data_IF_515516759107
#
_entry.id   IF_515516759107
#
_cell.length_a   1.000
_cell.length_b   1.000
_cell.length_c   1.000
_cell.angle_alpha   90.00
_cell.angle_beta   90.00
_cell.angle_gamma   90.00
#
_symmetry.space_group_name_H-M   'P 1'
#
loop_
_entity.id
_entity.type
_entity.pdbx_description
1 polymer ?
#
# COMPACT_ATOMS: atom_id res chain seq x y z
N UNK A 1 -35.29 -48.08 21.10
CA UNK A 1 -34.75 -46.90 20.01
C UNK A 1 -33.23 -47.66 19.80
N UNK A 2 -33.59 -49.02 18.70
CA UNK A 2 -32.24 -49.50 18.36
C UNK A 2 -31.50 -48.99 16.98
N UNK A 3 -30.47 -47.68 17.67
CA UNK A 3 -29.96 -47.12 16.54
C UNK A 3 -29.34 -48.25 15.48
N UNK A 4 -29.52 -48.39 14.36
CA UNK A 4 -29.10 -49.40 13.38
C UNK A 4 -27.94 -49.02 12.60
N UNK A 5 -26.79 -48.92 12.70
CA UNK A 5 -25.12 -48.47 11.73
C UNK A 5 -25.85 -48.38 10.72
N UNK A 6 -26.38 -48.89 9.73
CA UNK A 6 -27.01 -47.98 8.73
C UNK A 6 -27.64 -46.36 8.65
N UNK A 7 -28.41 -46.00 9.59
CA UNK A 7 -28.85 -44.22 10.41
C UNK A 7 -27.44 -43.80 10.61
N UNK A 8 -26.19 -44.12 10.61
CA UNK A 8 -25.53 -43.37 11.22
C UNK A 8 -24.74 -42.65 10.45
N UNK A 9 -24.77 -43.70 8.89
CA UNK A 9 -24.06 -42.93 7.67
C UNK A 9 -25.08 -41.67 6.51
N UNK A 10 -26.38 -42.09 6.68
CA UNK A 10 -27.34 -40.76 6.76
C UNK A 10 -27.09 -39.37 6.89
N UNK A 11 -26.17 -39.18 8.10
CA UNK A 11 -26.20 -38.09 8.61
C UNK A 11 -24.76 -36.98 8.24
N UNK A 12 -23.93 -38.36 7.72
CA UNK A 12 -22.28 -37.82 7.09
C UNK A 12 -22.40 -36.66 5.41
N UNK A 13 -23.57 -36.05 5.67
CA UNK A 13 -23.53 -35.39 3.94
C UNK A 13 -23.09 -33.63 4.51
N UNK A 14 -22.38 -33.56 5.22
CA UNK A 14 -21.69 -32.48 5.72
C UNK A 14 -21.13 -31.92 4.00
N UNK A 15 -21.86 -30.63 4.01
CA UNK A 15 -21.25 -29.71 3.15
C UNK A 15 -19.44 -29.20 3.39
N UNK A 16 -18.98 -30.07 3.49
CA UNK A 16 -17.61 -29.11 3.18
C UNK A 16 -17.44 -28.04 2.32
N UNK A 17 -17.98 -27.04 2.57
CA UNK A 17 -17.73 -25.53 2.31
C UNK A 17 -16.40 -25.50 2.47
N UNK A 18 -15.64 -25.76 1.15
CA UNK A 18 -14.15 -25.38 1.37
C UNK A 18 -14.27 -23.92 0.96
N UNK A 19 -13.96 -22.79 2.44
CA UNK A 19 -13.90 -22.09 2.24
C UNK A 19 -12.33 -21.74 1.64
N UNK A 20 -12.15 -21.14 0.58
CA UNK A 20 -11.50 -20.45 0.08
C UNK A 20 -10.89 -19.20 0.23
N UNK A 21 -9.91 -19.87 1.45
CA UNK A 21 -9.38 -18.43 2.32
C UNK A 21 -8.43 -17.83 0.94
N UNK A 22 -8.81 -16.51 0.43
CA UNK A 22 -7.84 -16.18 -0.37
C UNK A 22 -7.05 -15.07 -0.05
N UNK A 23 -5.34 -16.26 0.21
CA UNK A 23 -4.61 -15.59 0.94
C UNK A 23 -4.17 -14.26 0.12
N UNK A 24 -4.81 -12.72 0.28
CA UNK A 24 -3.93 -11.52 0.52
C UNK A 24 -2.99 -11.83 0.47
N UNK A 25 -1.78 -11.11 0.00
CA UNK A 25 -0.54 -10.80 0.32
C UNK A 25 -0.33 -10.11 1.85
N UNK A 26 -0.01 -10.51 2.46
CA UNK A 26 -0.31 -9.80 4.20
C UNK A 26 0.27 -8.16 3.87
N UNK A 27 1.55 -7.74 3.35
CA UNK A 27 2.28 -6.49 2.75
C UNK A 27 1.06 -5.54 2.97
N UNK A 28 -0.03 -5.97 1.85
CA UNK A 28 -0.76 -4.77 0.85
C UNK A 28 -1.93 -4.82 1.73
N UNK A 29 -2.39 -5.72 2.80
CA UNK A 29 -3.08 -5.32 4.06
C UNK A 29 -2.60 -4.15 5.09
N UNK A 30 -1.36 -4.19 4.99
CA UNK A 30 -0.61 -3.70 6.27
C UNK A 30 -0.87 -2.54 5.59
N UNK A 31 -0.59 -1.77 4.30
CA UNK A 31 -0.29 -0.98 3.70
C UNK A 31 -1.63 -0.02 3.55
N UNK A 32 -2.98 -0.72 3.45
CA UNK A 32 -4.31 -0.37 3.53
C UNK A 32 -4.39 0.46 4.61
N UNK A 33 -3.97 -0.67 5.70
CA UNK A 33 -4.38 -0.15 6.94
C UNK A 33 -3.74 1.35 7.57
N UNK A 34 -2.28 1.09 7.07
CA UNK A 34 -1.61 2.14 7.82
C UNK A 34 -2.37 3.46 6.87
N UNK A 35 -2.56 3.40 5.76
CA UNK A 35 -3.35 4.48 4.72
C UNK A 35 -4.72 4.82 5.50
N UNK A 36 -5.34 3.97 5.85
CA UNK A 36 -6.69 3.98 6.78
C UNK A 36 -6.38 5.03 7.79
N UNK A 37 -5.36 4.59 8.50
CA UNK A 37 -4.93 5.35 9.92
C UNK A 37 -4.44 6.36 9.78
N UNK A 38 -4.09 6.45 8.21
CA UNK A 38 -3.41 8.28 8.14
C UNK A 38 -4.64 8.96 7.95
N UNK A 39 -5.77 8.25 6.78
CA UNK A 39 -6.88 9.32 6.24
C UNK A 39 -7.66 9.25 7.14
N UNK A 40 -7.71 8.44 8.59
CA UNK A 40 -9.04 8.02 9.13
C UNK A 40 -10.58 7.51 7.93
N UNK A 41 -9.84 6.80 7.48
CA UNK A 41 -11.03 6.56 6.23
C UNK A 41 -11.64 7.20 5.17
N UNK A 42 -11.30 8.52 5.49
CA UNK A 42 -12.05 9.56 4.20
C UNK A 42 -11.35 9.23 3.13
N UNK A 43 -12.71 9.43 1.82
CA UNK A 43 -12.56 9.54 0.87
C UNK A 43 -11.06 9.71 -0.28
N UNK A 44 -10.40 9.57 -0.73
CA UNK A 44 -8.97 10.25 -1.44
C UNK A 44 -9.67 10.25 -2.78
N UNK A 45 -9.05 11.88 -3.71
CA UNK A 45 -9.24 12.18 -4.42
C UNK A 45 -7.97 11.89 -5.54
N UNK A 46 -7.84 11.97 -6.15
CA UNK A 46 -6.78 10.99 -7.60
C UNK A 46 -6.60 12.73 -8.37
N UNK A 47 -5.10 12.94 -9.14
CA UNK A 47 -5.00 13.61 -10.25
C UNK A 47 -3.65 14.94 -9.33
N UNK A 48 -4.33 15.53 -8.33
CA UNK A 48 -3.51 16.32 -7.57
C UNK A 48 -2.09 16.19 -7.21
N UNK A 49 -1.55 15.05 -7.38
CA UNK A 49 0.04 14.45 -6.90
C UNK A 49 0.31 14.20 -8.51
N UNK A 50 1.65 14.49 -8.68
CA UNK A 50 2.25 13.88 -9.90
C UNK A 50 3.78 13.47 -8.89
N UNK A 51 3.51 11.88 -8.90
CA UNK A 51 4.57 10.67 -8.85
C UNK A 51 5.22 10.30 -9.66
N UNK A 52 6.69 10.72 -9.83
CA UNK A 52 7.58 9.83 -10.59
C UNK A 52 8.62 8.81 -9.95
N UNK A 53 8.50 8.15 -10.84
CA UNK A 53 8.90 6.36 -10.27
C UNK A 53 9.22 5.99 -11.49
N UNK A 54 10.45 5.24 -11.57
CA UNK A 54 11.18 4.18 -12.96
C UNK A 54 9.74 3.03 -12.86
N UNK A 55 9.65 2.95 -14.20
CA UNK A 55 9.31 1.62 -14.45
C UNK A 55 9.67 0.10 -13.88
N UNK A 56 11.14 0.49 -14.27
CA UNK A 56 11.88 -0.67 -13.94
C UNK A 56 13.28 -0.08 -13.13
N UNK A 57 13.14 -0.68 -12.04
CA UNK A 57 14.47 -0.48 -10.96
C UNK A 57 15.36 -1.94 -11.14
N UNK A 58 16.64 -1.66 -11.76
CA UNK A 58 17.61 -2.73 -11.76
C UNK A 58 17.96 -3.04 -10.04
N UNK A 59 18.19 -1.98 -9.32
CA UNK A 59 18.16 -2.42 -7.88
C UNK A 59 17.57 -1.65 -6.83
N UNK A 60 16.69 -2.38 -6.11
CA UNK A 60 15.82 -1.97 -5.17
C UNK A 60 15.98 -1.34 -4.10
N UNK A 61 18.15 -1.55 -3.59
CA UNK A 61 18.56 -0.92 -2.64
C UNK A 61 18.54 0.90 -2.38
N UNK A 62 18.24 1.39 -3.95
CA UNK A 62 17.97 2.12 -4.00
C UNK A 62 17.06 2.82 -5.44
N UNK A 63 16.14 2.93 -5.56
CA UNK A 63 15.09 3.54 -6.49
C UNK A 63 14.72 4.77 -6.32
N UNK A 64 15.20 6.15 -7.39
CA UNK A 64 14.31 7.12 -6.68
C UNK A 64 12.81 7.35 -7.56
N UNK A 65 12.78 8.17 -6.04
CA UNK A 65 11.41 8.62 -6.24
C UNK A 65 11.21 10.54 -6.08
N UNK A 66 10.37 11.05 -7.14
CA UNK A 66 10.19 11.70 -7.21
C UNK A 66 8.22 11.97 -6.71
N UNK A 67 7.89 13.41 -6.14
CA UNK A 67 6.67 13.73 -6.28
C UNK A 67 6.67 15.38 -6.19
N UNK A 68 5.50 15.58 -6.88
CA UNK A 68 4.82 17.16 -6.62
C UNK A 68 3.49 17.45 -6.39
N UNK A 69 2.91 17.92 -5.21
CA UNK A 69 1.74 17.57 -4.92
C UNK A 69 1.17 19.43 -4.42
N UNK A 70 0.73 20.48 -5.31
CA UNK A 70 0.51 21.51 -5.17
C UNK A 70 -0.61 21.75 -3.98
N UNK A 71 -0.72 22.41 -3.06
CA UNK A 71 -1.22 22.53 -1.77
C UNK A 71 -1.28 21.63 -1.21
N UNK A 72 -0.78 20.69 -1.10
CA UNK A 72 -0.04 19.71 -0.05
C UNK A 72 0.24 20.44 1.87
N UNK A 73 0.03 19.77 2.19
CA UNK A 73 0.46 19.96 3.51
C UNK A 73 1.62 19.20 4.06
N UNK A 74 1.15 17.75 3.76
CA UNK A 74 1.61 16.41 4.02
C UNK A 74 1.86 15.74 3.07
N UNK A 75 2.80 15.24 2.82
CA UNK A 75 2.47 14.05 1.40
C UNK A 75 3.60 13.03 2.34
N UNK A 76 3.38 11.67 2.58
CA UNK A 76 3.47 10.19 3.22
C UNK A 76 3.58 9.42 2.06
N UNK A 77 4.76 8.67 1.76
CA UNK A 77 5.28 7.89 1.11
C UNK A 77 4.97 6.05 1.48
N UNK A 78 4.52 5.37 0.69
CA UNK A 78 4.43 4.23 0.96
C UNK A 78 4.75 3.10 -0.20
N UNK A 79 5.58 1.76 0.67
CA UNK A 79 5.47 0.39 -0.47
C UNK A 79 4.90 0.18 -0.17
N UNK A 80 4.11 -1.05 -0.87
CA UNK A 80 3.45 -2.00 -0.52
C UNK A 80 3.00 -3.59 -0.14
N UNK A 81 4.65 -3.66 -1.14
CA UNK A 81 5.47 -4.78 -0.90
C UNK A 81 6.61 -4.59 0.07
N UNK A 82 6.82 -3.93 1.05
CA UNK A 82 7.43 -3.91 2.10
C UNK A 82 7.14 -4.32 3.20
N UNK A 83 8.16 -5.06 3.85
CA UNK A 83 7.67 -5.55 5.74
C UNK A 83 7.09 -4.09 6.34
N UNK A 84 7.70 -2.99 6.34
CA UNK A 84 7.28 -2.16 6.66
C UNK A 84 6.86 -1.14 5.57
N UNK A 85 5.41 -0.78 5.06
CA UNK A 85 5.16 -0.17 4.05
C UNK A 85 5.50 1.75 4.35
N UNK A 86 5.77 1.92 5.39
CA UNK A 86 5.96 3.47 5.77
C UNK A 86 7.34 3.69 5.19
N UNK A 87 7.26 4.43 4.30
CA UNK A 87 8.59 4.79 3.99
C UNK A 87 8.96 6.07 4.79
N UNK A 88 8.61 6.96 4.05
CA UNK A 88 8.45 8.80 4.29
C UNK A 88 7.45 9.53 4.99
N UNK A 89 7.10 10.56 5.53
CA UNK A 89 6.40 11.69 5.63
C UNK A 89 7.16 12.84 5.59
N UNK A 90 6.70 13.52 4.67
CA UNK A 90 7.28 15.41 3.98
C UNK A 90 6.48 16.01 4.54
N UNK A 91 6.69 17.39 5.98
CA UNK A 91 5.73 18.11 6.12
C UNK A 91 6.48 19.19 5.73
N UNK A 92 5.30 20.16 4.43
CA UNK A 92 5.73 21.47 4.23
C UNK A 92 5.15 22.69 5.21
N UNK A 93 6.18 23.66 5.75
CA UNK A 93 5.69 25.02 6.21
C UNK A 93 5.01 25.66 5.44
N UNK A 94 3.95 26.79 5.44
CA UNK A 94 3.67 27.78 5.19
C UNK A 94 5.09 29.04 3.87
N UNK A 95 5.93 28.79 4.51
CA UNK A 95 6.96 29.26 3.49
C UNK A 95 7.89 28.66 2.52
N UNK A 96 7.27 27.20 2.35
CA UNK A 96 8.15 26.38 1.48
C UNK A 96 7.65 26.56 -0.19
N UNK A 97 8.86 26.75 -0.66
CA UNK A 97 8.61 27.44 -1.83
C UNK A 97 7.91 26.32 -3.08
N UNK A 98 8.09 24.66 -2.89
CA UNK A 98 7.55 24.42 -3.39
C UNK A 98 6.77 23.01 -2.71
N UNK A 99 5.71 22.29 -3.09
CA UNK A 99 5.54 21.08 -2.22
C UNK A 99 5.71 19.76 -2.84
N UNK A 100 6.85 19.93 -3.05
CA UNK A 100 7.37 18.43 -4.00
C UNK A 100 9.16 18.47 -3.47
N UNK A 101 9.56 17.02 -2.98
CA UNK A 101 10.53 16.23 -3.03
C UNK A 101 10.78 15.42 -3.77
N UNK A 102 12.63 14.96 -3.59
CA UNK A 102 13.02 13.71 -4.44
C UNK A 102 13.54 13.03 -3.54
N UNK A 103 13.48 11.64 -3.85
CA UNK A 103 14.10 10.49 -2.09
C UNK A 103 14.81 9.46 -3.16
N UNK A 104 15.26 8.48 -2.28
CA UNK A 104 15.74 7.34 -2.84
C UNK A 104 15.11 6.51 -1.96
N UNK A 105 14.39 5.55 -2.17
CA UNK A 105 14.01 4.60 -1.20
C UNK A 105 14.49 2.91 -1.51
N UNK A 106 13.86 1.54 -0.57
CA UNK A 106 14.56 0.84 -0.85
C UNK A 106 12.99 -0.05 -1.11
N UNK A 107 13.42 -0.92 -2.06
CA UNK A 107 11.63 -1.66 -2.27
C UNK A 107 12.47 -2.75 -2.78
N UNK A 108 11.71 -4.13 -1.76
CA UNK A 108 12.33 -5.23 -1.59
C UNK A 108 11.89 -6.66 -2.40
N UNK A 109 10.92 -6.08 -3.32
CA UNK A 109 10.45 -6.36 -4.20
C UNK A 109 9.59 -5.59 -5.65
N UNK A 110 9.26 -6.51 -6.67
CA UNK A 110 8.02 -5.31 -7.76
C UNK A 110 6.84 -4.84 -6.62
N UNK A 111 6.27 -3.92 -6.67
CA UNK A 111 5.53 -3.38 -5.82
C UNK A 111 5.27 -2.07 -6.24
N UNK A 112 3.90 -1.55 -5.58
CA UNK A 112 3.87 0.01 -6.04
C UNK A 112 4.27 0.83 -4.55
N UNK A 113 4.52 1.89 -5.47
CA UNK A 113 4.82 3.13 -4.49
C UNK A 113 3.48 4.19 -4.20
N UNK A 114 3.07 4.19 -2.99
CA UNK A 114 1.95 5.05 -3.02
C UNK A 114 2.07 6.36 -2.48
N UNK A 115 1.67 7.44 -2.83
CA UNK A 115 1.82 8.52 -2.02
C UNK A 115 0.66 9.42 -2.15
N UNK A 116 0.19 9.50 -0.91
CA UNK A 116 -0.92 10.22 0.06
C UNK A 116 -0.35 11.46 0.57
N UNK A 117 -1.50 12.54 0.25
CA UNK A 117 -1.20 14.17 0.58
C UNK A 117 -2.38 14.45 1.49
N UNK A 118 -1.94 14.81 2.10
CA UNK A 118 -3.10 16.02 3.28
C UNK A 118 -2.77 16.97 2.67
N UNK A 119 -3.67 17.38 2.33
CA UNK A 119 -4.06 18.80 1.56
C UNK A 119 -4.61 19.96 3.06
N UNK A 120 -4.15 21.26 2.21
CA UNK A 120 -4.47 22.58 3.36
C UNK A 120 -5.61 22.63 3.70
N UNK A 121 -6.65 22.10 2.75
CA UNK A 121 -8.38 21.78 3.03
C UNK A 121 -8.31 20.80 4.15
N UNK A 122 -7.62 20.06 4.39
CA UNK A 122 -7.71 18.66 5.09
C UNK A 122 -8.58 17.71 3.92
N UNK A 123 -8.71 17.77 2.47
CA UNK A 123 -8.86 16.44 2.28
C UNK A 123 -7.61 15.92 1.83
N UNK A 124 -7.85 14.73 1.34
CA UNK A 124 -6.60 13.90 1.06
C UNK A 124 -6.71 13.29 -0.46
N UNK A 125 -5.72 13.38 -1.00
CA UNK A 125 -5.27 12.78 -2.66
C UNK A 125 -4.10 11.78 -2.50
N UNK A 126 -4.34 10.91 -3.58
CA UNK A 126 -3.80 9.75 -3.64
C UNK A 126 -3.01 9.29 -5.34
N UNK A 127 -1.73 8.94 -5.27
CA UNK A 127 -1.12 8.79 -6.53
C UNK A 127 -0.44 7.57 -6.49
N UNK A 128 -0.42 6.62 -7.73
CA UNK A 128 0.02 5.40 -7.38
C UNK A 128 1.23 5.22 -8.62
N UNK A 129 2.39 4.37 -8.59
CA UNK A 129 2.98 3.91 -9.45
C UNK A 129 3.60 2.55 -9.53
N UNK A 130 3.81 1.56 -10.10
CA UNK A 130 3.71 0.34 -9.83
C UNK A 130 5.55 0.27 -10.41
N UNK A 131 6.66 -0.15 -9.92
CA UNK A 131 7.28 -0.35 -10.27
C UNK A 131 8.30 -1.81 -9.88
N UNK A 132 8.80 -2.00 -11.06
CA UNK A 132 9.02 -3.99 -11.66
C UNK A 132 10.54 -3.29 -10.74
N UNK A 133 10.88 -4.19 -10.03
CA UNK A 133 12.25 -4.52 -9.06
C UNK A 133 13.30 -5.86 -9.78
N UNK A 134 14.36 -5.79 -10.17
CA UNK A 134 15.18 -6.87 -10.85
C UNK A 134 15.68 -7.72 -9.64
N UNK A 135 16.71 -6.62 -9.04
CA UNK A 135 17.36 -7.36 -7.78
C UNK A 135 16.59 -6.46 -6.85
N UNK A 136 16.08 -7.19 -5.73
CA UNK A 136 15.31 -6.62 -4.20
C UNK A 136 16.22 -5.89 -3.73
N UNK A 137 15.96 -4.72 -2.54
CA UNK A 137 16.76 -4.38 -1.63
C UNK A 137 16.60 -5.43 -0.35
N UNK A 138 17.66 -5.29 0.18
CA UNK A 138 17.58 -6.55 1.52
C UNK A 138 17.24 -5.22 2.79
N UNK A 139 16.24 -6.08 3.46
CA UNK A 139 15.68 -5.09 4.74
C UNK A 139 15.09 -4.12 4.43
N UNK A 140 13.93 -3.91 3.17
CA UNK A 140 12.55 -2.71 3.07
C UNK A 140 12.39 -3.17 4.33
#
# INVERSE_FOLDING_TARGET
MEMTRRKLLAFGSGTFVLATLSSLPAFATLTDDAIAELTGGADMGEGAITLTAPEIAENGNTVPIAFDAPGAAEVTLFADGNPVPNVATFKFGPLSASRGASTRIRLATTQNVVAIAKMEDGSFQMAKANVKVTIGGCGG
#
